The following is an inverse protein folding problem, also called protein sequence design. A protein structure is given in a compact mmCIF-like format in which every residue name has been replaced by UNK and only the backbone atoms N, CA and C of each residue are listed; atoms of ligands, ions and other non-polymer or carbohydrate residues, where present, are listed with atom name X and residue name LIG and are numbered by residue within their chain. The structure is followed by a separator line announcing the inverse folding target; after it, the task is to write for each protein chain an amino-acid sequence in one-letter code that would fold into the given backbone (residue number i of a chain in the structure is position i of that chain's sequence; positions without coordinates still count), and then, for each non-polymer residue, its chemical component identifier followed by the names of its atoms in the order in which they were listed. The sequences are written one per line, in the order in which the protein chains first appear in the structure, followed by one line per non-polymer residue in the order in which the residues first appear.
data_IF_167236542345
#
_entry.id   IF_167236542345
#
_cell.length_a   1.000
_cell.length_b   1.000
_cell.length_c   1.000
_cell.angle_alpha   90.00
_cell.angle_beta   90.00
_cell.angle_gamma   90.00
#
_symmetry.space_group_name_H-M   'P 1'
#
loop_
_entity.id
_entity.type
_entity.pdbx_description
1 polymer ?
#
# COMPACT_ATOMS: atom_id res chain seq x y z
N UNK A 1 -4.17 45.16 28.28
CA UNK A 1 -3.08 46.42 27.67
C UNK A 1 -2.38 45.41 27.09
N UNK A 2 -2.31 46.08 25.50
CA UNK A 2 -0.89 45.35 24.64
C UNK A 2 -0.95 44.21 24.44
N UNK A 3 -0.96 43.45 22.87
CA UNK A 3 -0.87 44.21 21.32
C UNK A 3 -1.09 42.61 20.60
N UNK A 4 -1.63 42.95 19.33
CA UNK A 4 -1.81 42.27 18.35
C UNK A 4 -0.57 42.24 17.71
N UNK A 5 -0.33 40.81 16.94
CA UNK A 5 0.67 40.29 16.29
C UNK A 5 0.35 39.74 14.72
N UNK A 6 -0.75 39.97 13.70
CA UNK A 6 -1.40 39.49 12.92
C UNK A 6 -0.22 39.89 12.06
N UNK A 7 0.37 38.75 11.23
CA UNK A 7 1.21 38.80 9.54
C UNK A 7 1.00 37.89 9.00
N UNK A 8 0.24 38.55 7.83
CA UNK A 8 -0.28 37.81 6.56
C UNK A 8 0.82 38.02 5.56
N UNK A 9 1.34 36.75 4.98
CA UNK A 9 2.02 36.89 3.35
C UNK A 9 1.57 36.73 2.79
N UNK A 10 0.52 37.43 1.83
CA UNK A 10 0.36 36.47 0.36
C UNK A 10 1.45 36.92 -0.74
N UNK A 11 2.12 36.37 -1.29
CA UNK A 11 2.28 36.10 -2.91
C UNK A 11 2.27 35.24 -3.73
N UNK A 12 1.24 35.05 -4.48
CA UNK A 12 1.85 34.35 -5.60
C UNK A 12 2.47 34.43 -6.34
N UNK A 13 3.17 33.78 -7.78
CA UNK A 13 3.86 33.64 -8.56
C UNK A 13 3.60 32.36 -9.31
N UNK A 14 3.56 31.84 -10.20
CA UNK A 14 3.04 32.27 -11.54
C UNK A 14 3.25 31.15 -12.48
N UNK A 15 2.15 30.74 -13.60
CA UNK A 15 2.44 29.37 -14.72
C UNK A 15 3.37 29.52 -15.28
N UNK A 16 3.74 28.40 -16.10
CA UNK A 16 4.02 28.21 -17.47
C UNK A 16 5.79 27.81 -17.34
N UNK A 17 6.22 26.90 -17.66
CA UNK A 17 6.62 26.27 -18.86
C UNK A 17 7.00 25.08 -19.26
N UNK A 18 6.45 24.52 -20.58
CA UNK A 18 6.29 23.21 -21.40
C UNK A 18 8.21 23.44 -21.77
N UNK A 19 9.18 22.14 -21.27
CA UNK A 19 10.40 22.13 -22.20
C UNK A 19 10.55 20.79 -22.81
N UNK A 20 10.29 20.04 -23.63
CA UNK A 20 11.06 19.00 -23.94
C UNK A 20 12.36 19.52 -23.92
N UNK A 21 12.89 18.04 -23.34
CA UNK A 21 14.38 17.93 -23.31
C UNK A 21 14.67 17.24 -24.76
N UNK A 22 15.15 17.39 -25.90
CA UNK A 22 15.72 16.79 -26.55
C UNK A 22 17.31 15.97 -26.09
N UNK A 23 16.95 14.73 -26.70
CA UNK A 23 18.13 13.92 -26.50
C UNK A 23 18.64 13.78 -27.77
N UNK A 24 20.30 14.00 -27.62
CA UNK A 24 21.03 14.37 -28.55
C UNK A 24 21.89 12.79 -28.46
N UNK A 25 22.46 12.21 -29.47
CA UNK A 25 23.37 11.32 -30.02
C UNK A 25 22.75 9.67 -29.91
N UNK A 26 22.75 9.24 -31.04
CA UNK A 26 23.17 8.86 -32.47
C UNK A 26 22.71 7.49 -33.17
N UNK A 27 22.43 6.99 -33.78
CA UNK A 27 22.54 6.38 -34.62
C UNK A 27 21.18 5.76 -35.10
N UNK A 28 20.24 5.37 -35.82
CA UNK A 28 20.85 4.91 -37.26
C UNK A 28 19.67 5.21 -38.47
N UNK A 29 20.22 5.07 -39.78
CA UNK A 29 19.23 5.52 -40.72
C UNK A 29 17.88 4.18 -40.75
N UNK A 30 17.34 4.61 -41.61
CA UNK A 30 16.27 3.88 -42.55
C UNK A 30 15.06 4.64 -43.41
N UNK A 31 15.15 5.55 -44.14
CA UNK A 31 14.14 5.88 -45.10
C UNK A 31 12.83 5.76 -45.41
N UNK A 32 12.05 6.09 -45.73
CA UNK A 32 10.76 6.15 -47.01
C UNK A 32 9.70 6.29 -46.44
N UNK A 33 9.11 7.05 -46.69
CA UNK A 33 7.50 8.09 -47.69
C UNK A 33 6.47 6.51 -47.40
N UNK A 34 5.46 7.08 -46.93
CA UNK A 34 4.32 8.19 -47.57
C UNK A 34 2.92 7.31 -47.93
N UNK A 35 1.94 8.20 -47.54
CA UNK A 35 0.77 8.13 -48.56
C UNK A 35 -0.12 6.74 -48.17
N UNK A 36 -1.56 6.90 -47.40
CA UNK A 36 -2.77 6.66 -48.10
C UNK A 36 -2.97 5.70 -48.74
N UNK A 37 -4.12 5.32 -47.70
CA UNK A 37 -5.75 4.70 -48.52
C UNK A 37 -5.85 3.74 -49.14
N UNK A 38 -6.91 2.80 -48.65
CA UNK A 38 -7.53 2.28 -49.26
C UNK A 38 -7.89 0.46 -50.27
N UNK A 39 -8.62 -0.13 -49.87
CA UNK A 39 -8.65 -1.09 -50.96
C UNK A 39 -8.41 -2.56 -50.69
N UNK A 40 -9.23 -3.35 -49.90
CA UNK A 40 -9.70 -4.61 -50.18
C UNK A 40 -9.08 -5.51 -51.54
N UNK A 41 -8.92 -6.78 -51.53
CA UNK A 41 -9.05 -7.78 -52.20
C UNK A 41 -8.83 -9.20 -51.17
N UNK A 42 -9.65 -10.24 -51.69
CA UNK A 42 -9.49 -11.67 -51.10
C UNK A 42 -8.95 -12.40 -51.84
N UNK A 43 -8.73 -14.00 -51.18
CA UNK A 43 -8.69 -15.30 -51.93
C UNK A 43 -8.08 -16.32 -50.99
N UNK A 44 -9.35 -16.91 -50.35
CA UNK A 44 -9.10 -18.35 -50.54
C UNK A 44 -8.01 -19.76 -49.71
N UNK A 45 -8.32 -20.13 -49.19
CA UNK A 45 -7.89 -21.24 -48.89
C UNK A 45 -7.40 -21.85 -47.16
N UNK A 46 -8.68 -22.13 -46.79
CA UNK A 46 -8.86 -23.93 -46.53
C UNK A 46 -7.97 -24.60 -46.17
N UNK A 47 -7.68 -25.07 -44.65
CA UNK A 47 -9.04 -25.80 -43.84
C UNK A 47 -8.35 -25.93 -42.46
N UNK A 48 -9.17 -26.29 -41.34
CA UNK A 48 -9.06 -27.20 -40.25
C UNK A 48 -10.15 -26.68 -39.03
N UNK A 49 -11.65 -27.80 -39.27
CA UNK A 49 -12.57 -27.34 -38.15
C UNK A 49 -12.02 -28.64 -36.87
N UNK A 50 -12.27 -28.46 -36.10
CA UNK A 50 -12.60 -28.92 -34.68
C UNK A 50 -13.70 -28.22 -33.37
N UNK A 51 -14.53 -28.64 -33.32
CA UNK A 51 -15.24 -28.47 -32.45
C UNK A 51 -14.70 -27.64 -31.16
N UNK A 52 -15.04 -26.78 -30.38
CA UNK A 52 -16.08 -27.10 -28.60
C UNK A 52 -17.09 -26.20 -28.38
N UNK A 53 -18.38 -26.06 -28.33
CA UNK A 53 -19.36 -25.95 -27.33
C UNK A 53 -19.00 -24.62 -26.92
N UNK A 54 -19.79 -23.38 -26.32
CA UNK A 54 -20.57 -22.24 -25.99
C UNK A 54 -21.52 -23.03 -25.22
N UNK A 55 -21.75 -22.55 -24.18
CA UNK A 55 -23.09 -22.72 -23.44
C UNK A 55 -22.84 -23.50 -22.08
N UNK A 56 -22.88 -22.72 -21.16
CA UNK A 56 -24.11 -22.60 -19.68
C UNK A 56 -23.69 -23.99 -19.03
N UNK A 57 -22.59 -23.33 -17.83
CA UNK A 57 -23.66 -23.04 -16.34
C UNK A 57 -23.21 -22.97 -15.17
N UNK A 58 -23.18 -21.56 -15.01
CA UNK A 58 -22.60 -20.90 -13.53
C UNK A 58 -23.45 -21.71 -12.58
N UNK A 59 -22.32 -22.54 -11.58
CA UNK A 59 -22.54 -22.86 -10.41
C UNK A 59 -21.07 -23.71 -9.77
N UNK A 60 -20.23 -22.81 -9.11
CA UNK A 60 -19.49 -23.31 -8.14
C UNK A 60 -19.11 -22.33 -7.40
N UNK A 61 -20.39 -22.34 -6.37
CA UNK A 61 -19.87 -22.16 -4.94
C UNK A 61 -19.80 -23.00 -4.46
N UNK A 62 -18.15 -23.30 -4.16
CA UNK A 62 -17.73 -24.30 -3.12
C UNK A 62 -16.67 -23.56 -2.99
N UNK A 63 -17.01 -22.90 -1.61
CA UNK A 63 -16.09 -22.67 -0.73
C UNK A 63 -14.83 -23.55 -0.34
N UNK A 64 -13.90 -22.11 -1.07
CA UNK A 64 -12.50 -22.89 -0.96
C UNK A 64 -12.76 -22.32 0.65
N UNK A 65 -12.15 -23.60 1.33
CA UNK A 65 -12.00 -24.05 2.53
C UNK A 65 -10.57 -23.00 2.84
N UNK A 66 -10.68 -22.11 3.61
CA UNK A 66 -9.31 -21.73 4.37
C UNK A 66 -8.59 -22.96 4.68
N UNK A 67 -7.65 -23.31 3.65
CA UNK A 67 -6.58 -23.40 4.26
C UNK A 67 -6.19 -23.50 5.91
N UNK A 68 -6.65 -23.54 6.69
CA UNK A 68 -6.41 -23.50 8.38
C UNK A 68 -4.91 -23.88 8.29
N UNK A 69 -3.96 -23.24 7.98
CA UNK A 69 -3.04 -23.06 8.80
C UNK A 69 -3.00 -21.93 10.03
N UNK A 70 -2.99 -22.82 11.28
CA UNK A 70 -3.75 -22.10 11.97
C UNK A 70 -2.48 -20.65 12.85
N UNK A 71 -3.21 -19.95 12.29
CA UNK A 71 -2.47 -18.15 12.44
C UNK A 71 -2.10 -18.49 13.99
N UNK A 72 -0.72 -18.58 14.16
CA UNK A 72 -0.34 -18.30 15.18
C UNK A 72 -0.12 -17.13 15.56
N UNK A 73 -0.78 -17.09 17.00
CA UNK A 73 -1.19 -15.40 17.45
C UNK A 73 0.17 -14.86 18.21
N UNK A 74 0.50 -15.63 19.04
CA UNK A 74 1.93 -15.02 19.16
C UNK A 74 3.05 -14.40 17.93
N UNK A 75 3.16 -15.27 16.98
CA UNK A 75 3.85 -14.72 16.09
C UNK A 75 3.18 -13.71 15.27
N UNK A 76 2.17 -13.55 15.39
CA UNK A 76 1.37 -12.39 14.52
C UNK A 76 1.55 -11.04 15.48
N UNK A 77 1.81 -11.19 16.76
CA UNK A 77 1.51 -9.98 17.69
C UNK A 77 3.88 -9.69 17.59
N UNK A 78 4.55 -10.66 17.23
CA UNK A 78 5.83 -10.59 17.48
C UNK A 78 6.11 -10.07 15.61
N UNK A 79 5.58 -10.48 14.80
CA UNK A 79 5.61 -9.95 13.58
C UNK A 79 5.30 -7.93 13.76
N UNK A 80 4.10 -7.85 14.24
CA UNK A 80 3.84 -6.51 14.20
C UNK A 80 4.74 -5.46 14.87
N UNK A 81 5.20 -5.81 16.33
CA UNK A 81 5.63 -5.40 17.27
C UNK A 81 7.68 -5.33 16.22
N UNK A 82 7.77 -6.48 15.52
CA UNK A 82 8.96 -6.57 14.42
C UNK A 82 8.73 -5.11 13.71
N UNK A 83 7.74 -4.98 12.84
CA UNK A 83 7.36 -3.78 11.98
C UNK A 83 7.44 -2.75 12.73
N UNK A 84 6.70 -2.44 14.03
CA UNK A 84 6.67 -1.20 14.91
C UNK A 84 8.28 -0.81 15.11
N UNK A 85 9.08 -1.61 15.42
CA UNK A 85 10.33 -1.22 15.72
C UNK A 85 11.29 -0.84 14.96
N UNK A 86 10.49 -1.47 13.72
CA UNK A 86 11.44 -0.81 12.29
C UNK A 86 10.88 0.41 11.64
N UNK A 87 10.22 0.74 11.80
CA UNK A 87 9.33 2.08 11.94
C UNK A 87 9.96 3.33 12.59
N UNK A 88 10.11 2.62 14.01
CA UNK A 88 10.51 3.50 14.85
C UNK A 88 12.49 3.74 14.57
N UNK A 89 12.94 2.97 14.21
CA UNK A 89 14.23 3.02 13.89
C UNK A 89 14.95 3.62 12.83
N UNK A 90 13.77 3.85 11.55
CA UNK A 90 13.41 4.89 10.67
C UNK A 90 13.28 5.80 10.59
N UNK A 91 12.35 6.36 12.11
CA UNK A 91 11.88 7.53 12.29
C UNK A 91 13.10 7.95 13.02
N UNK A 92 14.16 7.90 13.56
CA UNK A 92 15.11 7.98 14.33
C UNK A 92 16.17 8.19 13.73
N UNK A 93 16.29 7.36 12.73
CA UNK A 93 17.67 7.18 11.50
C UNK A 93 17.27 8.35 10.26
N UNK A 94 16.35 8.23 10.19
CA UNK A 94 16.04 8.77 8.68
C UNK A 94 14.63 10.05 9.08
N UNK A 95 14.51 11.10 9.92
CA UNK A 95 13.63 11.55 9.65
C UNK A 95 13.26 12.46 8.20
N UNK A 96 13.40 12.45 7.47
CA UNK A 96 13.32 12.87 6.22
C UNK A 96 12.83 11.71 5.13
N UNK A 97 12.55 10.17 5.36
CA UNK A 97 12.57 9.65 4.23
C UNK A 97 10.94 8.77 4.39
N UNK A 98 9.97 9.93 4.10
CA UNK A 98 8.86 9.11 3.74
C UNK A 98 8.41 8.09 3.25
N UNK A 99 9.60 8.03 1.93
CA UNK A 99 9.14 6.56 0.97
C UNK A 99 9.69 5.31 2.45
N UNK A 100 10.60 5.98 2.80
CA UNK A 100 11.13 4.32 3.71
C UNK A 100 9.51 3.91 4.88
N UNK A 101 9.24 5.02 5.35
CA UNK A 101 7.64 4.81 5.93
C UNK A 101 7.01 4.13 5.34
N UNK A 102 6.36 4.76 4.61
CA UNK A 102 5.36 4.37 3.68
C UNK A 102 5.65 2.52 3.58
N UNK A 103 7.07 2.52 3.00
CA UNK A 103 7.42 0.62 2.83
C UNK A 103 6.54 0.12 4.26
N UNK A 104 7.27 0.45 5.21
CA UNK A 104 6.83 0.27 6.16
C UNK A 104 5.46 -0.46 7.00
N UNK A 105 4.80 0.82 6.56
CA UNK A 105 3.18 1.28 6.82
C UNK A 105 2.06 0.01 5.85
N UNK A 106 2.89 -0.45 4.42
CA UNK A 106 2.44 -1.35 3.60
C UNK A 106 2.73 -2.62 4.56
N UNK A 107 3.81 -2.31 4.70
CA UNK A 107 4.26 -3.94 5.67
C UNK A 107 3.72 -4.25 6.71
N UNK A 108 3.25 -3.18 7.57
CA UNK A 108 2.62 -3.43 8.71
C UNK A 108 1.51 -3.56 8.62
N UNK A 109 1.10 -2.99 7.43
CA UNK A 109 -0.69 -3.16 7.63
C UNK A 109 -0.97 -4.89 6.24
N UNK A 110 -0.17 -5.25 5.68
CA UNK A 110 -0.35 -6.48 5.72
C UNK A 110 -0.10 -7.69 6.67
N UNK A 111 0.92 -7.47 7.24
CA UNK A 111 1.30 -8.31 8.39
C UNK A 111 -0.22 -8.30 9.60
N UNK A 112 -0.78 -7.21 9.96
CA UNK A 112 -1.87 -6.94 10.67
C UNK A 112 -2.88 -7.45 9.62
N UNK A 113 -3.55 -7.46 8.66
CA UNK A 113 -4.59 -7.97 8.11
C UNK A 113 -4.54 -10.04 7.92
N UNK A 114 -3.32 -10.34 8.13
CA UNK A 114 -3.13 -11.53 8.66
C UNK A 114 -3.67 -12.31 9.79
N UNK A 115 -3.73 -11.47 10.80
CA UNK A 115 -4.06 -12.14 11.82
C UNK A 115 -5.14 -11.07 12.77
N UNK A 116 -5.57 -9.93 12.43
CA UNK A 116 -6.43 -8.99 13.11
C UNK A 116 -7.62 -9.93 13.38
N UNK A 117 -8.47 -10.98 11.91
CA UNK A 117 -9.62 -11.69 12.41
C UNK A 117 -9.51 -12.55 13.53
N UNK A 118 -8.38 -13.06 14.06
CA UNK A 118 -7.63 -14.46 14.93
C UNK A 118 -8.12 -12.96 16.01
N UNK A 119 -7.11 -12.27 16.03
CA UNK A 119 -7.32 -11.32 17.34
C UNK A 119 -8.91 -10.97 17.56
N UNK A 120 -9.34 -10.60 17.01
CA UNK A 120 -10.99 -10.11 16.88
C UNK A 120 -11.47 -11.29 17.92
N UNK A 121 -10.89 -12.57 17.35
CA UNK A 121 -12.24 -13.79 17.89
C UNK A 121 -11.82 -14.12 18.72
N UNK A 122 -10.60 -14.49 19.63
CA UNK A 122 -10.01 -14.75 20.90
C UNK A 122 -10.03 -13.55 21.94
N UNK A 123 -9.39 -12.25 21.38
CA UNK A 123 -9.43 -11.25 22.44
C UNK A 123 -10.32 -10.14 21.87
N UNK A 124 -11.60 -9.85 21.81
CA UNK A 124 -12.21 -8.92 21.41
C UNK A 124 -12.12 -7.50 21.74
N UNK A 125 -11.82 -7.45 22.77
CA UNK A 125 -11.55 -6.19 23.83
C UNK A 125 -10.32 -5.45 23.71
N UNK A 126 -9.19 -6.47 23.59
CA UNK A 126 -7.73 -6.22 23.42
C UNK A 126 -8.10 -5.37 21.50
N UNK A 127 -8.24 -6.88 20.59
CA UNK A 127 -8.45 -5.78 19.26
C UNK A 127 -9.12 -4.72 18.90
N UNK A 128 -10.53 -4.22 20.23
CA UNK A 128 -10.62 -2.70 20.10
C UNK A 128 -9.78 -2.23 20.05
N UNK A 129 -8.62 -2.46 21.39
CA UNK A 129 -7.58 -1.28 21.86
C UNK A 129 -6.93 -0.91 20.78
N UNK A 130 -6.23 -2.15 20.15
CA UNK A 130 -4.88 -2.42 19.51
C UNK A 130 -5.74 -1.75 17.90
N UNK A 131 -6.62 -2.23 17.54
CA UNK A 131 -7.07 -1.28 16.32
C UNK A 131 -7.26 0.09 16.32
N UNK A 132 -7.83 0.27 17.09
CA UNK A 132 -7.74 1.89 17.51
C UNK A 132 -6.47 2.66 17.13
N UNK A 133 -5.23 1.78 17.52
CA UNK A 133 -4.09 2.66 17.77
C UNK A 133 -3.11 2.23 16.40
N UNK A 134 -3.48 0.93 16.11
CA UNK A 134 -2.51 0.43 14.07
C UNK A 134 -3.37 1.23 13.14
N UNK A 135 -4.54 1.17 13.00
CA UNK A 135 -5.28 1.31 12.01
C UNK A 135 -5.12 3.17 11.65
N UNK A 136 -4.85 3.87 12.34
CA UNK A 136 -4.48 5.48 11.65
C UNK A 136 -2.93 5.18 12.18
N UNK A 137 -2.22 4.64 12.22
CA UNK A 137 -0.94 4.73 12.18
C UNK A 137 -0.43 4.18 10.94
N UNK A 138 -1.36 3.04 10.15
CA UNK A 138 -1.21 2.48 8.99
C UNK A 138 -2.06 3.43 8.14
N UNK A 139 -2.70 4.09 8.18
CA UNK A 139 -3.34 5.19 7.64
C UNK A 139 -2.58 6.24 7.11
N UNK A 140 -1.53 6.69 8.14
CA UNK A 140 -0.56 7.72 8.30
C UNK A 140 0.74 7.40 7.37
N UNK A 141 0.92 6.03 7.86
CA UNK A 141 2.38 6.14 7.23
C UNK A 141 2.25 5.58 5.77
N UNK A 142 1.02 5.02 5.21
CA UNK A 142 0.83 4.83 4.21
C UNK A 142 0.44 5.77 3.29
N UNK A 143 0.38 6.80 3.29
CA UNK A 143 0.38 7.73 2.66
C UNK A 143 1.85 8.59 1.66
N UNK A 144 1.39 9.39 0.65
CA UNK A 144 2.80 9.53 -0.31
C UNK A 144 3.13 10.64 -0.02
N UNK A 145 2.69 11.62 1.24
CA UNK A 145 3.28 12.71 2.15
C UNK A 145 2.94 11.83 3.19
N UNK A 146 3.91 11.35 3.98
CA UNK A 146 3.50 10.78 5.52
C UNK A 146 3.86 12.00 6.45
N UNK A 147 3.34 12.37 7.18
CA UNK A 147 3.57 13.22 8.69
C UNK A 147 4.61 12.47 9.04
N UNK A 148 5.41 13.00 9.58
CA UNK A 148 6.45 12.93 10.23
C UNK A 148 6.29 12.50 11.79
N UNK A 149 5.81 13.54 11.78
CA UNK A 149 5.98 14.02 13.64
C UNK A 149 4.13 13.06 14.13
N UNK A 150 2.85 13.31 13.16
CA UNK A 150 1.69 12.47 13.66
C UNK A 150 2.27 11.06 13.65
N UNK A 151 2.96 10.47 12.53
CA UNK A 151 3.36 9.09 12.69
C UNK A 151 4.09 8.39 13.82
N UNK A 152 5.09 9.63 14.21
CA UNK A 152 5.88 9.36 15.48
C UNK A 152 5.15 9.27 16.58
N UNK A 153 4.22 10.24 16.99
CA UNK A 153 2.72 10.13 18.04
C UNK A 153 2.02 8.52 17.91
N UNK A 154 1.51 8.52 16.80
CA UNK A 154 0.83 7.32 16.57
C UNK A 154 1.56 5.61 16.87
N UNK A 155 2.85 5.97 16.56
CA UNK A 155 3.66 4.96 16.84
C UNK A 155 3.79 3.93 18.09
N UNK A 156 4.10 5.62 19.06
CA UNK A 156 4.87 5.21 20.19
C UNK A 156 3.06 4.60 21.34
N UNK A 157 2.04 5.23 20.15
CA UNK A 157 0.85 4.81 21.27
C UNK A 157 0.24 3.53 20.79
N UNK A 158 0.38 3.27 19.47
CA UNK A 158 0.47 1.77 18.71
C UNK A 158 1.64 0.46 20.03
N UNK A 159 2.94 1.11 19.90
CA UNK A 159 3.90 0.12 20.61
C UNK A 159 3.19 0.03 21.69
N UNK A 160 3.26 0.84 22.90
CA UNK A 160 2.51 0.82 24.26
C UNK A 160 1.16 0.04 24.26
N UNK A 161 0.19 0.10 23.02
CA UNK A 161 -0.40 -1.09 23.23
C UNK A 161 -0.58 -2.30 23.15
N UNK A 162 0.01 -2.65 21.96
CA UNK A 162 0.63 -3.72 21.19
C UNK A 162 1.75 -4.62 22.42
N UNK A 163 2.28 -3.88 23.03
CA UNK A 163 3.56 -4.19 23.94
C UNK A 163 2.36 -4.95 25.24
N UNK A 164 1.76 -4.01 25.37
CA UNK A 164 0.80 -4.38 26.64
C UNK A 164 -0.08 -5.49 26.16
N UNK A 165 -0.73 -5.35 25.59
CA UNK A 165 -1.25 -6.72 25.06
C UNK A 165 -0.22 -8.02 25.48
N UNK A 166 0.64 -8.06 24.86
CA UNK A 166 1.71 -9.34 24.80
C UNK A 166 2.02 -9.84 26.17
N UNK A 167 2.35 -8.70 27.06
CA UNK A 167 2.25 -8.92 28.64
C UNK A 167 1.39 -10.00 29.23
N UNK A 168 0.32 -9.09 28.68
CA UNK A 168 -1.24 -9.55 29.44
C UNK A 168 -1.69 -11.23 28.74
N UNK A 169 -1.26 -11.48 27.85
CA UNK A 169 -1.50 -12.77 27.38
C UNK A 169 -0.83 -13.54 27.44
N UNK A 170 -1.34 -14.99 28.33
CA UNK A 170 -0.56 -16.27 28.20
C UNK A 170 0.21 -16.68 27.01
N UNK A 171 1.15 -16.65 26.69
CA UNK A 171 2.07 -16.93 25.74
C UNK A 171 1.43 -19.01 25.57
N UNK A 172 1.01 -18.82 23.71
CA UNK A 172 0.33 -19.99 23.74
C UNK A 172 1.26 -21.22 23.65
#
# INVERSE_FOLDING_TARGET
MRKKGSILLIAGLTAGTLLAGCGSDGAEENTGAQTEESTLNESSGDNSMSDNTSGDNSASDGAEGSDSSEVNLDVGIDTVLTDLDSMNSALENSSEDSSKINELGTQLQSHWDLFDQKLKEEYPEDYSAINEEITPLIEESTKDEVDIEKTKTLLDEAVETVTKFKDEVPVQ
#
